data_IF_645094024181
#
_entry.id   IF_645094024181
#
_cell.length_a   1.000
_cell.length_b   1.000
_cell.length_c   1.000
_cell.angle_alpha   90.00
_cell.angle_beta   90.00
_cell.angle_gamma   90.00
#
_symmetry.space_group_name_H-M   'P 1'
#
loop_
_entity.id
_entity.type
_entity.pdbx_description
1 polymer ?
#
# COMPACT_ATOMS: atom_id res chain seq x y z
N UNK A 1 21.78 -12.36 -14.82
CA UNK A 1 20.73 -12.96 -15.30
C UNK A 1 19.55 -12.73 -14.54
N UNK A 2 18.37 -12.98 -14.48
CA UNK A 2 17.05 -12.95 -13.86
C UNK A 2 16.95 -13.91 -14.18
N UNK A 3 16.54 -14.92 -12.92
CA UNK A 3 15.84 -16.29 -12.86
C UNK A 3 14.53 -16.04 -12.29
N UNK A 4 14.60 -16.08 -10.86
CA UNK A 4 13.34 -15.43 -10.32
C UNK A 4 12.68 -14.05 -10.14
N UNK A 5 11.27 -14.01 -9.30
CA UNK A 5 10.48 -13.03 -9.55
C UNK A 5 11.51 -12.01 -8.76
N UNK A 6 12.24 -12.40 -8.02
CA UNK A 6 12.61 -11.46 -7.06
C UNK A 6 13.82 -10.63 -7.25
N UNK A 7 14.28 -11.86 -8.56
CA UNK A 7 15.31 -11.12 -9.34
C UNK A 7 14.88 -9.96 -10.10
N UNK A 8 14.16 -9.90 -10.85
CA UNK A 8 13.15 -9.05 -11.52
C UNK A 8 12.86 -7.98 -10.57
N UNK A 9 12.43 -8.07 -9.71
CA UNK A 9 12.16 -6.97 -8.70
C UNK A 9 13.15 -6.53 -8.18
N UNK A 10 14.14 -6.83 -8.23
CA UNK A 10 15.44 -6.37 -7.62
C UNK A 10 15.77 -5.27 -8.88
N UNK A 11 16.09 -5.91 -9.67
CA UNK A 11 16.52 -5.36 -10.96
C UNK A 11 15.67 -3.95 -11.24
N UNK A 12 13.90 -4.26 -11.22
CA UNK A 12 13.46 -2.41 -11.28
C UNK A 12 14.12 -1.71 -10.32
N UNK A 13 14.13 -2.12 -8.89
CA UNK A 13 14.66 -1.06 -8.30
C UNK A 13 15.94 -0.47 -8.21
N UNK A 14 17.10 -1.48 -9.14
CA UNK A 14 17.93 -0.96 -9.45
C UNK A 14 18.17 -0.04 -10.69
N UNK A 15 17.03 0.17 -11.21
CA UNK A 15 17.54 0.96 -12.36
C UNK A 15 17.58 2.37 -11.76
N UNK A 16 18.60 3.06 -12.63
CA UNK A 16 18.78 4.37 -12.26
C UNK A 16 17.99 5.27 -12.42
N UNK A 17 17.63 6.25 -11.01
CA UNK A 17 16.32 7.28 -11.26
C UNK A 17 16.32 8.16 -12.67
N UNK A 18 17.18 8.67 -13.13
CA UNK A 18 17.44 9.31 -14.26
C UNK A 18 16.64 9.05 -15.04
N UNK A 19 15.92 7.80 -15.15
CA UNK A 19 15.45 7.33 -16.52
C UNK A 19 14.06 6.67 -15.52
N UNK A 20 13.88 7.32 -14.69
CA UNK A 20 12.91 7.31 -13.76
C UNK A 20 12.53 6.53 -12.26
N UNK A 21 11.95 6.69 -11.34
CA UNK A 21 11.91 6.04 -10.19
C UNK A 21 10.41 5.23 -10.24
N UNK A 22 11.05 3.92 -9.31
CA UNK A 22 9.94 3.24 -9.41
C UNK A 22 9.63 2.95 -7.61
N UNK A 23 8.69 3.20 -6.91
CA UNK A 23 8.11 3.34 -5.44
C UNK A 23 7.87 1.74 -5.42
N UNK A 24 7.12 1.13 -5.77
CA UNK A 24 6.81 -0.68 -5.45
C UNK A 24 6.57 -0.97 -6.32
N UNK A 25 7.31 -2.33 -6.91
CA UNK A 25 7.26 -3.30 -7.79
C UNK A 25 6.69 -4.85 -7.07
N UNK A 26 5.88 -5.07 -8.00
CA UNK A 26 5.64 -6.58 -7.91
C UNK A 26 6.05 -7.71 -9.38
N UNK A 27 5.62 -8.58 -9.08
CA UNK A 27 6.27 -9.32 -10.33
C UNK A 27 5.55 -10.53 -10.32
N UNK A 28 4.68 -11.07 -10.82
CA UNK A 28 4.08 -12.64 -10.77
C UNK A 28 3.73 -13.00 -12.19
N UNK A 29 3.75 -14.95 -12.19
CA UNK A 29 3.55 -15.50 -13.35
C UNK A 29 2.31 -15.23 -13.82
N UNK A 30 2.11 -15.03 -14.96
CA UNK A 30 1.00 -14.91 -15.99
C UNK A 30 0.08 -16.39 -15.57
N UNK A 31 -0.51 -16.62 -15.43
CA UNK A 31 -1.00 -18.05 -15.11
C UNK A 31 -2.09 -18.56 -16.55
N UNK A 32 -2.63 -17.80 -17.09
CA UNK A 32 -3.02 -17.61 -18.09
C UNK A 32 -2.31 -17.83 -19.32
N UNK A 33 -1.37 -17.39 -19.42
CA UNK A 33 -0.61 -18.09 -20.39
C UNK A 33 0.23 -19.30 -20.77
N UNK A 34 0.80 -19.67 -21.28
CA UNK A 34 1.21 -21.12 -21.95
C UNK A 34 2.76 -20.71 -22.22
N UNK A 35 2.99 -19.73 -22.24
CA UNK A 35 4.20 -19.25 -22.19
C UNK A 35 4.83 -18.66 -20.88
N UNK A 36 6.17 -18.91 -20.76
CA UNK A 36 6.26 -18.05 -19.51
C UNK A 36 6.68 -16.95 -19.72
N UNK A 37 5.37 -15.90 -19.30
CA UNK A 37 5.00 -14.39 -19.17
C UNK A 37 5.07 -14.47 -17.97
N UNK A 38 5.43 -12.78 -17.65
CA UNK A 38 5.63 -12.44 -16.18
C UNK A 38 4.91 -10.96 -16.37
N UNK A 39 3.89 -11.25 -15.55
CA UNK A 39 3.52 -9.68 -15.05
C UNK A 39 4.24 -9.03 -13.97
N UNK A 40 4.50 -7.40 -14.46
CA UNK A 40 5.79 -6.66 -13.70
C UNK A 40 4.57 -5.62 -13.38
N UNK A 41 4.12 -5.22 -11.99
CA UNK A 41 3.41 -4.17 -11.73
C UNK A 41 4.15 -2.92 -11.12
N UNK A 42 4.21 -1.48 -11.51
CA UNK A 42 5.15 -0.78 -10.73
C UNK A 42 4.28 0.16 -10.98
N UNK A 43 4.72 0.63 -9.33
CA UNK A 43 4.20 2.17 -8.93
C UNK A 43 5.26 3.38 -8.76
N UNK A 44 5.34 4.43 -9.19
CA UNK A 44 6.07 5.89 -9.13
C UNK A 44 5.05 6.47 -7.86
N UNK A 45 5.87 6.88 -7.67
CA UNK A 45 5.43 8.12 -6.49
C UNK A 45 5.94 9.90 -6.75
N UNK A 46 4.54 10.46 -6.77
CA UNK A 46 4.95 12.04 -6.85
C UNK A 46 5.51 12.55 -6.22
N UNK A 47 5.47 14.19 -6.55
CA UNK A 47 6.13 15.34 -5.50
C UNK A 47 6.13 15.47 -4.13
N UNK A 48 4.78 15.16 -4.03
CA UNK A 48 4.02 15.18 -2.50
C UNK A 48 4.03 13.97 -1.57
N UNK A 49 5.11 12.89 -2.25
CA UNK A 49 5.42 11.45 -2.11
C UNK A 49 3.72 10.78 -1.86
N UNK A 50 2.85 10.86 -2.65
CA UNK A 50 1.98 9.98 -3.22
C UNK A 50 2.08 9.01 -3.78
N UNK A 51 1.41 8.01 -4.20
CA UNK A 51 1.94 7.46 -4.90
C UNK A 51 0.92 7.37 -6.44
N UNK A 52 1.09 6.83 -7.76
CA UNK A 52 1.06 7.26 -8.69
C UNK A 52 1.11 6.83 -10.16
N UNK A 53 0.60 6.03 -11.04
CA UNK A 53 0.48 5.52 -12.31
C UNK A 53 2.16 5.81 -12.87
N UNK A 54 2.89 4.82 -12.71
CA UNK A 54 4.60 5.37 -13.98
C UNK A 54 3.64 5.49 -15.27
N UNK A 55 3.97 6.38 -15.67
CA UNK A 55 4.02 7.21 -16.87
C UNK A 55 4.60 6.42 -18.44
N UNK A 56 4.25 6.20 -19.34
CA UNK A 56 5.10 5.16 -20.92
C UNK A 56 6.51 5.39 -20.50
N UNK A 57 6.65 6.54 -20.54
CA UNK A 57 8.16 6.54 -20.38
C UNK A 57 8.94 5.56 -19.81
N UNK A 58 8.78 5.88 -18.34
CA UNK A 58 8.85 5.24 -17.34
C UNK A 58 9.04 3.71 -17.54
N UNK A 59 7.89 2.98 -18.06
CA UNK A 59 8.00 1.72 -18.60
C UNK A 59 8.62 1.34 -19.71
N UNK A 60 8.83 2.08 -20.46
CA UNK A 60 9.89 1.61 -21.54
C UNK A 60 11.02 1.88 -21.37
N UNK A 61 11.84 2.54 -20.53
CA UNK A 61 12.74 1.97 -20.00
C UNK A 61 13.23 1.24 -18.89
N UNK A 62 12.02 0.96 -18.39
CA UNK A 62 12.36 -0.62 -17.38
C UNK A 62 12.63 -1.05 -18.51
N UNK A 63 11.44 -1.35 -19.52
CA UNK A 63 11.48 -2.45 -20.48
C UNK A 63 12.82 -2.93 -21.23
N UNK A 64 13.91 -1.57 -21.50
CA UNK A 64 14.80 -1.62 -21.74
C UNK A 64 15.48 -2.15 -21.28
N UNK A 65 15.88 -1.63 -19.95
CA UNK A 65 16.76 -2.09 -19.18
C UNK A 65 16.76 -3.56 -18.38
N UNK A 66 15.46 -4.56 -18.89
CA UNK A 66 15.39 -5.73 -18.23
C UNK A 66 15.29 -6.75 -19.25
N UNK A 67 15.51 -6.08 -20.24
CA UNK A 67 15.72 -6.87 -21.88
C UNK A 67 16.76 -6.93 -21.62
N UNK A 68 18.07 -6.03 -21.07
CA UNK A 68 19.69 -7.02 -20.72
C UNK A 68 20.10 -7.95 -20.34
N UNK A 69 18.76 -7.88 -18.48
CA UNK A 69 19.11 -9.16 -18.07
C UNK A 69 17.93 -10.24 -17.87
N UNK A 70 16.98 -9.72 -18.79
CA UNK A 70 15.97 -11.31 -18.77
C UNK A 70 16.86 -12.62 -19.49
N UNK A 71 15.83 -13.66 -18.97
CA UNK A 71 16.22 -15.00 -19.71
C UNK A 71 15.64 -14.57 -21.25
N UNK A 72 16.62 -16.17 -22.06
CA UNK A 72 15.78 -15.71 -23.57
C UNK A 72 14.07 -16.18 -23.61
N UNK A 73 13.88 -17.26 -22.58
CA UNK A 73 12.32 -16.95 -23.12
C UNK A 73 11.16 -16.20 -22.29
N UNK A 74 11.87 -15.67 -21.38
CA UNK A 74 10.51 -15.15 -20.49
C UNK A 74 10.20 -13.82 -21.08
N UNK A 75 9.39 -13.22 -21.09
CA UNK A 75 8.42 -12.31 -21.78
C UNK A 75 7.55 -11.38 -20.43
N UNK A 76 8.29 -9.57 -20.36
CA UNK A 76 7.75 -9.16 -19.10
C UNK A 76 6.85 -7.99 -20.02
N UNK A 77 6.01 -8.08 -19.29
CA UNK A 77 4.30 -7.33 -19.14
C UNK A 77 4.27 -6.10 -18.11
N UNK A 78 5.13 -4.68 -18.10
CA UNK A 78 4.52 -3.64 -17.43
C UNK A 78 3.65 -3.46 -16.90
N UNK A 79 2.36 -3.38 -16.30
CA UNK A 79 1.33 -3.18 -16.37
C UNK A 79 1.42 -2.00 -14.76
N UNK A 80 -0.37 -1.71 -14.81
CA UNK A 80 -0.33 -0.65 -13.77
C UNK A 80 -1.33 -1.42 -12.32
N UNK A 81 -0.90 -1.53 -11.22
CA UNK A 81 -1.81 -2.31 -10.19
C UNK A 81 -3.04 -1.18 -10.12
N UNK A 82 -4.01 -1.26 -9.32
CA UNK A 82 -5.10 -0.63 -8.69
C UNK A 82 -4.35 0.37 -7.46
N UNK A 83 -4.58 1.83 -7.58
CA UNK A 83 -4.49 1.80 -6.37
C UNK A 83 -5.64 2.09 -5.25
N UNK A 84 -6.08 1.85 -4.12
CA UNK A 84 -6.90 1.67 -3.37
C UNK A 84 -6.54 2.71 -2.34
N UNK A 85 -7.45 3.79 -2.04
CA UNK A 85 -7.03 4.97 -1.05
C UNK A 85 -8.10 4.57 0.09
N UNK A 86 -7.75 4.32 1.45
CA UNK A 86 -7.96 4.21 2.61
C UNK A 86 -8.09 5.56 3.52
N UNK A 87 -8.67 4.92 4.45
CA UNK A 87 -8.70 5.52 5.79
C UNK A 87 -9.29 4.59 7.03
N UNK A 88 -8.78 5.27 8.17
CA UNK A 88 -8.57 4.95 9.63
C UNK A 88 -9.49 5.69 10.57
N UNK A 89 -10.87 4.83 10.74
CA UNK A 89 -11.70 5.66 11.91
C UNK A 89 -11.54 4.74 13.06
N UNK A 90 -11.29 5.63 14.15
CA UNK A 90 -11.09 4.80 15.34
C UNK A 90 -11.55 5.04 16.55
N UNK A 91 -11.63 4.85 17.98
CA UNK A 91 -12.59 5.21 19.13
C UNK A 91 -11.35 4.54 19.92
N UNK A 92 -10.70 5.72 20.89
CA UNK A 92 -10.22 4.94 21.87
C UNK A 92 -11.00 5.61 23.23
N UNK A 93 -10.54 4.69 24.42
CA UNK A 93 -10.59 5.45 25.93
C UNK A 93 -9.57 5.28 26.49
N UNK A 94 -9.22 6.77 26.52
CA UNK A 94 -8.52 7.48 27.54
C UNK A 94 -8.23 7.13 28.97
N UNK A 95 -6.85 7.58 29.54
CA UNK A 95 -6.93 6.73 31.33
C UNK A 95 -7.31 8.48 31.60
N UNK A 96 -7.99 8.19 33.16
CA UNK A 96 -9.00 9.28 33.72
C UNK A 96 -8.17 10.72 34.34
N UNK A 97 -6.95 10.78 33.60
CA UNK A 97 -6.41 11.83 34.35
C UNK A 97 -5.46 12.36 32.91
N UNK A 98 -5.64 12.16 31.87
CA UNK A 98 -5.09 12.21 30.66
C UNK A 98 -6.20 13.12 29.97
N UNK A 99 -5.65 14.10 29.07
CA UNK A 99 -6.36 15.60 28.32
C UNK A 99 -6.34 14.65 26.43
N UNK A 100 -7.61 14.19 26.84
CA UNK A 100 -8.91 13.74 25.38
C UNK A 100 -8.15 14.30 24.12
N UNK A 101 -8.10 15.55 24.09
CA UNK A 101 -7.61 15.81 23.10
C UNK A 101 -6.39 15.48 22.45
N UNK A 102 -5.71 15.62 23.54
CA UNK A 102 -3.68 15.56 23.24
C UNK A 102 -3.82 14.01 23.24
N UNK A 103 -4.74 12.85 23.41
CA UNK A 103 -4.53 11.66 23.27
C UNK A 103 -4.72 11.02 21.95
N UNK A 104 -6.18 11.89 21.53
CA UNK A 104 -6.33 11.55 19.93
C UNK A 104 -4.91 12.10 19.18
N UNK A 105 -4.71 13.33 19.48
CA UNK A 105 -3.54 13.87 18.54
C UNK A 105 -2.68 12.71 18.24
N UNK A 106 -1.66 12.19 19.57
CA UNK A 106 -0.81 11.74 19.80
C UNK A 106 -1.12 9.90 18.67
N UNK A 107 -2.32 9.55 18.62
CA UNK A 107 -2.71 8.35 18.48
C UNK A 107 -3.11 8.67 16.79
N UNK A 108 -3.37 10.08 16.43
CA UNK A 108 -3.36 10.30 14.89
C UNK A 108 -1.71 10.22 14.10
N UNK A 109 -1.14 10.95 15.15
CA UNK A 109 0.55 10.98 14.85
C UNK A 109 1.42 9.11 14.56
N UNK A 110 0.72 8.45 15.90
CA UNK A 110 1.45 6.97 15.84
C UNK A 110 0.67 6.55 14.56
N UNK A 111 -0.16 7.12 13.97
CA UNK A 111 -0.75 5.59 12.59
C UNK A 111 -0.33 6.72 11.56
N UNK A 112 -0.31 7.94 11.45
CA UNK A 112 0.92 8.75 10.58
C UNK A 112 2.30 8.48 10.11
N UNK A 113 2.59 7.90 11.56
CA UNK A 113 4.10 7.41 11.69
C UNK A 113 3.79 5.29 11.02
N UNK A 114 3.06 5.48 11.50
CA UNK A 114 3.21 3.55 11.16
C UNK A 114 2.95 3.74 9.37
N UNK A 115 2.39 4.11 8.77
CA UNK A 115 1.70 4.02 7.35
C UNK A 115 2.16 5.40 6.61
N UNK A 116 3.64 5.41 6.97
CA UNK A 116 4.49 6.63 6.33
C UNK A 116 4.95 6.34 5.79
N UNK A 117 5.45 4.78 5.44
CA UNK A 117 5.94 3.98 4.36
C UNK A 117 4.77 3.43 3.70
N UNK A 118 5.09 3.53 2.18
CA UNK A 118 3.83 2.67 1.52
C UNK A 118 3.43 1.26 1.27
N UNK A 119 2.91 0.78 1.54
CA UNK A 119 2.53 -1.12 1.84
C UNK A 119 3.01 -1.56 0.37
N UNK A 120 3.00 -2.84 0.46
CA UNK A 120 4.03 -3.44 -1.25
C UNK A 120 1.95 -3.95 -1.66
N UNK A 121 2.55 -4.06 -3.32
CA UNK A 121 2.11 -4.41 -4.00
C UNK A 121 1.35 -5.76 -3.77
N UNK A 122 -0.33 -6.30 -3.53
CA UNK A 122 -0.68 -7.12 -2.61
C UNK A 122 -0.15 -7.64 -1.75
N UNK A 123 0.04 -6.77 -0.46
CA UNK A 123 0.03 -6.85 0.37
C UNK A 123 -1.10 -6.57 1.34
N UNK A 124 -1.63 -7.44 2.41
CA UNK A 124 -2.63 -7.25 2.96
C UNK A 124 -2.93 -6.16 4.21
N UNK A 125 -3.61 -5.36 4.48
CA UNK A 125 -4.00 -4.67 5.40
C UNK A 125 -4.36 -4.75 7.02
N UNK A 126 -3.51 -5.37 7.63
CA UNK A 126 -3.72 -6.05 9.18
C UNK A 126 -4.56 -4.58 9.81
N UNK A 127 -5.45 -5.15 10.59
CA UNK A 127 -6.42 -4.04 11.60
C UNK A 127 -5.94 -4.44 12.39
N UNK A 128 -5.33 -5.53 13.28
CA UNK A 128 -4.18 -6.14 14.10
C UNK A 128 -3.28 -4.89 14.26
N UNK A 129 -2.83 -4.61 13.60
CA UNK A 129 -1.74 -3.76 13.71
C UNK A 129 -1.54 -2.36 13.70
N UNK A 130 -3.15 -1.76 13.34
CA UNK A 130 -3.71 -0.64 13.06
C UNK A 130 -3.99 -0.51 15.48
N UNK A 131 -4.41 -1.64 16.28
CA UNK A 131 -4.91 -1.46 17.18
C UNK A 131 -3.82 -2.17 17.70
N UNK A 132 -2.55 -2.64 17.65
CA UNK A 132 -1.45 -2.32 18.35
C UNK A 132 -0.58 -1.12 18.50
N UNK A 133 -0.84 -0.38 17.30
CA UNK A 133 -0.68 0.89 17.46
C UNK A 133 -1.14 1.83 18.26
N UNK A 134 -2.35 1.63 18.26
CA UNK A 134 -3.13 2.49 19.32
C UNK A 134 -3.20 2.17 20.93
N UNK A 135 -2.72 1.15 21.33
CA UNK A 135 -2.62 0.40 22.22
C UNK A 135 -1.65 1.29 23.18
N UNK A 136 -0.44 0.96 22.00
CA UNK A 136 1.21 1.27 22.36
C UNK A 136 1.17 3.17 22.99
N UNK A 137 0.08 3.82 22.51
CA UNK A 137 0.16 5.04 22.68
C UNK A 137 0.03 5.54 24.00
N UNK A 138 0.68 6.48 24.36
CA UNK A 138 0.89 6.86 25.85
C UNK A 138 -0.21 7.90 25.73
N UNK A 139 -0.82 7.55 27.34
CA UNK A 139 -2.85 8.11 27.75
C UNK A 139 -4.27 7.52 27.13
N UNK A 140 -3.89 6.51 26.58
CA UNK A 140 -4.50 5.35 26.14
C UNK A 140 -4.70 4.14 27.02
N UNK A 141 -5.99 3.91 27.82
CA UNK A 141 -6.34 3.00 28.55
C UNK A 141 -6.64 1.63 27.71
N UNK A 142 -7.29 1.86 26.54
CA UNK A 142 -8.18 1.13 25.76
C UNK A 142 -8.38 1.28 24.21
N UNK A 143 -8.26 0.46 23.34
CA UNK A 143 -8.58 1.09 21.91
C UNK A 143 -9.79 -0.08 22.18
N UNK A 144 -11.56 0.89 22.31
CA UNK A 144 -12.82 0.23 21.72
C UNK A 144 -13.07 -0.21 20.35
N UNK A 145 -12.80 0.46 18.96
CA UNK A 145 -12.89 0.22 18.00
C UNK A 145 -11.90 0.59 17.28
N UNK A 146 -11.60 0.26 15.92
CA UNK A 146 -10.36 0.35 14.96
C UNK A 146 -11.17 -0.35 13.92
N UNK A 147 -12.04 0.45 12.80
CA UNK A 147 -12.19 0.84 11.33
C UNK A 147 -11.75 0.69 10.03
N UNK A 148 -11.67 0.42 9.08
CA UNK A 148 -11.32 0.76 8.00
C UNK A 148 -11.85 1.08 6.69
N UNK A 149 -12.12 1.86 6.10
CA UNK A 149 -12.88 2.49 5.51
C UNK A 149 -12.45 2.46 3.95
N UNK A 150 -13.15 2.65 2.69
CA UNK A 150 -12.44 2.27 1.42
C UNK A 150 -12.69 4.00 0.92
N UNK A 151 -11.64 4.54 0.18
CA UNK A 151 -12.18 6.25 -0.30
C UNK A 151 -12.03 6.05 -1.80
N UNK A 152 -12.99 6.36 -3.03
CA UNK A 152 -12.91 6.35 -4.40
C UNK A 152 -13.81 7.64 -4.64
N UNK A 153 -12.90 8.25 -6.37
CA UNK A 153 -13.39 9.18 -6.65
C UNK A 153 -12.90 10.79 -6.03
N UNK A 154 -12.57 11.81 -6.88
CA UNK A 154 -12.66 12.86 -6.81
C UNK A 154 -11.14 13.31 -7.05
N UNK A 155 -10.74 13.50 -5.88
CA UNK A 155 -8.76 13.31 -5.40
C UNK A 155 -8.20 11.70 -5.22
N UNK A 156 -9.22 11.08 -5.19
CA UNK A 156 -8.83 9.73 -4.81
C UNK A 156 -8.68 9.04 -6.56
N UNK A 157 -8.04 7.42 -5.98
CA UNK A 157 -8.06 6.55 -7.31
C UNK A 157 -9.80 6.47 -7.12
N UNK A 158 -9.69 6.36 -8.43
CA UNK A 158 -11.56 5.22 -8.74
C UNK A 158 -11.76 3.80 -8.77
N UNK A 159 -10.38 3.58 -8.20
CA UNK A 159 -9.95 1.97 -7.82
C UNK A 159 -11.18 1.85 -6.63
N UNK A 160 -11.95 0.68 -6.20
CA UNK A 160 -12.68 0.66 -4.86
C UNK A 160 -12.69 -1.48 -4.82
N UNK A 161 -12.56 -1.46 -3.25
CA UNK A 161 -12.63 -3.13 -2.93
C UNK A 161 -13.82 -3.13 -1.71
N UNK A 162 -14.68 -4.05 -1.78
CA UNK A 162 -15.20 -4.30 -0.88
C UNK A 162 -14.94 -4.89 0.26
N UNK A 163 -15.08 -4.30 1.56
CA UNK A 163 -14.42 -4.55 2.43
C UNK A 163 -14.95 -6.00 3.03
N UNK A 164 -16.25 -6.12 3.18
CA UNK A 164 -16.97 -7.10 3.88
C UNK A 164 -16.59 -8.86 3.15
N UNK A 165 -16.28 -8.32 1.52
CA UNK A 165 -16.00 -9.78 1.16
C UNK A 165 -14.66 -10.08 0.79
N UNK A 166 -13.40 -9.31 1.34
CA UNK A 166 -12.25 -9.32 1.35
C UNK A 166 -11.81 -9.45 2.74
N UNK A 167 -12.31 -8.97 4.05
CA UNK A 167 -12.32 -9.31 5.36
C UNK A 167 -11.74 -10.47 5.80
N UNK A 168 -10.91 -10.93 6.42
CA UNK A 168 -10.66 -12.04 6.74
C UNK A 168 -12.09 -12.25 8.33
N UNK A 169 -12.12 -13.64 7.90
CA UNK A 169 -13.32 -14.28 9.05
C UNK A 169 -13.06 -13.77 10.63
N UNK A 170 -11.82 -13.53 11.32
CA UNK A 170 -11.77 -13.18 12.51
C UNK A 170 -11.69 -11.71 12.77
N UNK A 171 -11.91 -10.49 11.12
CA UNK A 171 -11.94 -9.17 11.24
C UNK A 171 -10.27 -8.70 11.13
N UNK A 172 -9.40 -9.82 11.56
CA UNK A 172 -7.46 -8.89 11.98
C UNK A 172 -7.07 -8.22 10.78
N UNK A 173 -7.50 -8.93 9.19
CA UNK A 173 -6.81 -8.02 8.37
C UNK A 173 -7.79 -7.92 7.27
N UNK A 174 -7.39 -7.42 5.69
CA UNK A 174 -8.31 -7.22 5.02
C UNK A 174 -7.01 -7.55 3.50
N UNK A 175 -7.70 -8.39 3.24
CA UNK A 175 -6.94 -9.07 1.51
C UNK A 175 -7.16 -8.18 0.60
N UNK A 176 -6.12 -8.28 -0.11
CA UNK A 176 -5.85 -7.11 -1.52
C UNK A 176 -5.32 -7.79 -2.59
N UNK A 177 -5.88 -7.56 -3.57
CA UNK A 177 -5.46 -8.56 -4.53
C UNK A 177 -4.13 -8.41 -5.12
N UNK A 178 -3.68 -9.05 -5.52
CA UNK A 178 -2.50 -9.39 -5.84
C UNK A 178 -1.29 -8.35 -6.77
N UNK A 179 -2.87 -7.85 -7.72
CA UNK A 179 -2.76 -6.60 -9.05
C UNK A 179 -3.10 -5.37 -8.15
N UNK A 180 -2.96 -4.98 -6.50
CA UNK A 180 -3.39 -4.18 -6.15
C UNK A 180 -2.71 -3.51 -4.67
N UNK A 181 -2.54 -2.08 -4.52
CA UNK A 181 -1.72 -1.36 -3.43
C UNK A 181 -2.77 -0.96 -2.45
N UNK A 182 -3.02 -0.99 -1.08
CA UNK A 182 -3.55 0.29 -0.77
C UNK A 182 -2.44 1.30 0.17
N UNK A 183 -2.90 2.57 -0.10
CA UNK A 183 -1.99 3.94 0.38
C UNK A 183 -3.35 4.41 1.07
N UNK A 184 -2.86 5.15 2.13
CA UNK A 184 -2.83 6.50 3.22
C UNK A 184 -2.96 7.57 2.45
N UNK A 185 -3.89 8.28 1.29
CA UNK A 185 -3.38 9.77 0.85
C UNK A 185 -3.11 10.77 1.22
N UNK A 186 -4.63 10.94 2.16
CA UNK A 186 -4.29 12.19 3.08
C UNK A 186 -4.62 11.97 4.17
N UNK A 187 -3.38 11.29 4.91
CA UNK A 187 -3.29 11.15 6.85
C UNK A 187 -3.95 11.84 7.65
N UNK A 188 -4.16 13.56 7.08
CA UNK A 188 -5.02 14.48 8.22
C UNK A 188 -6.07 14.45 7.58
N UNK A 189 -6.91 14.05 6.54
CA UNK A 189 -8.41 14.28 6.63
C UNK A 189 -9.11 12.65 6.71
N UNK A 190 -8.01 11.40 6.29
CA UNK A 190 -8.22 10.14 6.31
C UNK A 190 -8.16 9.21 7.86
N UNK A 191 -7.55 9.66 8.38
CA UNK A 191 -7.39 9.29 9.97
C UNK A 191 -8.40 9.82 11.03
N UNK A 192 -9.48 9.38 11.54
CA UNK A 192 -10.45 10.17 11.96
C UNK A 192 -10.68 9.31 13.88
N UNK A 193 -10.29 10.03 14.73
CA UNK A 193 -10.31 9.91 15.67
C UNK A 193 -11.26 9.94 16.91
N UNK A 194 -11.74 9.34 17.50
CA UNK A 194 -13.13 9.83 18.92
C UNK A 194 -12.43 9.42 20.03
N UNK A 195 -12.70 10.07 21.08
CA UNK A 195 -12.70 9.42 22.23
C UNK A 195 -14.05 9.12 22.88
N UNK A 196 -14.32 8.52 24.04
CA UNK A 196 -15.45 7.26 24.64
C UNK A 196 -15.05 7.72 26.31
#
# INVERSE_FOLDING_TARGET
RAVTQADYENLAYRMHPKFGAIKRCSVQKDLDSQKRNLNMYIVSEDTAGKLTLANSTIKNNLKVWLNQYRMINDTIDILDPYILNFGVNFVVKPQKMSDKFLVIERCVEALKEHFRQPLFIGEALYISDIYEVLKNVTGVLDVVKANIYIKSGGDYSNSSIEIEKNLSSDGSYLAVPNNAIMELKFPDVDILGKSR
#
